data_IF_572825126488
#
_entry.id   IF_572825126488
#
_cell.length_a   1.000
_cell.length_b   1.000
_cell.length_c   1.000
_cell.angle_alpha   90.00
_cell.angle_beta   90.00
_cell.angle_gamma   90.00
#
_symmetry.space_group_name_H-M   'P 1'
#
loop_
_entity.id
_entity.type
_entity.pdbx_description
1 polymer ?
#
# COMPACT_ATOMS: atom_id res chain seq x y z
N UNK A 1 -2.05 -28.97 13.30
CA UNK A 1 -1.73 -27.24 12.89
C UNK A 1 -2.32 -26.82 11.45
N UNK A 2 -2.74 -25.54 10.82
CA UNK A 2 -3.06 -25.08 9.84
C UNK A 2 -1.55 -25.38 9.05
N UNK A 3 -0.26 -25.50 9.40
CA UNK A 3 0.97 -25.69 8.49
C UNK A 3 0.68 -27.24 8.09
N UNK A 4 0.48 -28.28 8.76
CA UNK A 4 0.22 -29.65 8.51
C UNK A 4 -0.87 -29.97 7.65
N UNK A 5 -1.92 -29.24 7.41
CA UNK A 5 -3.54 -29.37 7.26
C UNK A 5 -2.95 -28.85 5.31
N UNK A 6 -2.18 -28.11 5.37
CA UNK A 6 -1.93 -27.30 3.87
C UNK A 6 -0.42 -27.33 3.37
N UNK A 7 0.45 -27.75 4.05
CA UNK A 7 1.68 -28.40 3.13
C UNK A 7 1.45 -30.06 2.52
N UNK A 8 1.44 -29.78 1.65
CA UNK A 8 1.34 -31.15 0.44
C UNK A 8 2.92 -32.10 0.99
N UNK A 9 2.10 -33.05 0.98
CA UNK A 9 3.18 -34.94 1.13
C UNK A 9 4.54 -34.14 0.98
N UNK A 10 5.65 -34.65 1.40
CA UNK A 10 7.02 -33.71 0.63
C UNK A 10 7.59 -32.61 1.00
N UNK A 11 7.00 -31.85 0.90
CA UNK A 11 6.96 -30.00 1.08
C UNK A 11 7.98 -30.00 2.41
N UNK A 12 8.95 -29.32 1.68
CA UNK A 12 10.24 -28.53 2.72
C UNK A 12 9.73 -27.47 2.63
N UNK A 13 9.35 -26.64 4.26
CA UNK A 13 9.29 -25.76 4.94
C UNK A 13 10.57 -24.55 5.00
N UNK A 14 10.63 -24.19 4.25
CA UNK A 14 11.94 -23.34 4.22
C UNK A 14 11.69 -21.61 4.93
N UNK A 15 10.72 -21.61 5.52
CA UNK A 15 10.48 -20.18 6.48
C UNK A 15 9.15 -19.26 6.43
N UNK A 16 9.36 -18.23 7.04
CA UNK A 16 7.80 -17.49 6.96
C UNK A 16 7.83 -16.44 6.23
N UNK A 17 7.37 -15.26 5.83
CA UNK A 17 6.90 -14.13 5.91
C UNK A 17 6.04 -13.46 6.41
N UNK A 18 6.11 -12.45 6.66
CA UNK A 18 5.21 -11.23 8.19
C UNK A 18 5.18 -10.24 7.41
N UNK A 19 4.39 -9.61 6.71
CA UNK A 19 3.95 -8.46 6.57
C UNK A 19 3.28 -7.48 7.58
N UNK A 20 3.97 -6.31 8.35
CA UNK A 20 3.36 -5.47 9.39
C UNK A 20 3.49 -3.87 9.27
N UNK A 21 2.26 -3.30 9.49
CA UNK A 21 1.79 -2.18 8.99
C UNK A 21 2.79 -1.28 9.52
N UNK A 22 3.10 0.44 9.21
CA UNK A 22 3.67 1.18 10.07
C UNK A 22 5.18 0.63 9.49
N UNK A 23 6.07 1.64 10.61
CA UNK A 23 7.38 1.38 10.98
C UNK A 23 7.87 0.04 11.54
N UNK A 24 8.38 -0.27 10.70
CA UNK A 24 8.92 -1.81 10.90
C UNK A 24 10.06 -1.69 10.57
N UNK A 25 11.12 -2.00 12.03
CA UNK A 25 12.75 -1.93 11.62
C UNK A 25 13.05 -3.41 11.66
N UNK A 26 14.33 -3.70 11.63
CA UNK A 26 14.93 -5.54 11.28
C UNK A 26 14.51 -6.09 13.14
N UNK A 27 13.98 -5.69 13.74
CA UNK A 27 14.04 -6.08 15.27
C UNK A 27 12.45 -6.08 16.10
N UNK A 28 12.50 -4.84 15.51
CA UNK A 28 10.94 -4.48 16.04
C UNK A 28 9.99 -3.90 15.29
N UNK A 29 8.83 -3.81 15.22
CA UNK A 29 7.69 -2.84 15.11
C UNK A 29 7.65 -1.56 16.13
N UNK A 30 7.95 -0.39 15.50
CA UNK A 30 8.54 0.50 16.32
C UNK A 30 7.06 1.61 16.79
N UNK A 31 6.25 1.78 15.44
CA UNK A 31 4.93 2.26 15.50
C UNK A 31 3.71 1.37 14.48
N UNK A 32 2.71 1.03 14.59
CA UNK A 32 1.17 1.11 13.71
C UNK A 32 0.57 1.70 14.15
N UNK A 33 0.01 2.97 13.56
CA UNK A 33 -1.09 3.99 14.55
C UNK A 33 -2.52 3.53 14.43
N UNK A 34 -2.70 2.76 13.15
CA UNK A 34 -4.06 1.96 12.94
C UNK A 34 -4.47 1.01 13.95
N UNK A 35 -3.12 0.11 14.47
CA UNK A 35 -3.86 -0.84 15.45
C UNK A 35 -3.48 -0.23 16.86
N UNK A 36 -3.06 0.89 16.72
CA UNK A 36 -2.59 1.32 18.60
C UNK A 36 -1.46 0.78 18.59
N UNK A 37 -0.41 -0.23 18.14
CA UNK A 37 0.35 -0.63 18.79
C UNK A 37 2.18 0.32 18.40
N UNK A 38 2.51 0.15 19.40
CA UNK A 38 3.43 1.06 19.48
C UNK A 38 5.24 -0.04 20.54
N UNK A 39 6.24 0.26 20.12
CA UNK A 39 7.63 -0.50 20.53
C UNK A 39 8.04 -2.07 20.63
N UNK A 40 7.36 -2.78 19.77
CA UNK A 40 6.97 -4.25 20.10
C UNK A 40 8.26 -4.81 19.80
N UNK A 41 8.86 -5.17 20.37
CA UNK A 41 10.17 -6.65 19.84
C UNK A 41 9.45 -7.46 19.14
N UNK A 42 10.12 -7.65 17.49
CA UNK A 42 10.19 -8.62 16.76
C UNK A 42 9.90 -10.33 17.86
N UNK A 43 10.73 -10.36 18.56
CA UNK A 43 10.47 -11.67 19.36
C UNK A 43 9.72 -11.62 20.26
N UNK A 44 9.27 -10.88 20.99
CA UNK A 44 7.72 -10.53 21.69
C UNK A 44 6.43 -10.83 20.84
N UNK A 45 5.95 -10.01 19.41
CA UNK A 45 5.01 -10.51 18.04
C UNK A 45 5.48 -11.85 17.85
N UNK A 46 6.41 -12.18 17.67
CA UNK A 46 6.73 -13.87 17.10
C UNK A 46 6.59 -15.11 17.91
N UNK A 47 6.56 -14.48 19.07
CA UNK A 47 7.01 -15.92 20.21
C UNK A 47 6.08 -17.15 19.72
N UNK A 48 4.72 -17.04 19.52
CA UNK A 48 4.11 -17.81 19.12
C UNK A 48 4.36 -18.76 18.31
N UNK A 49 5.35 -18.43 16.95
CA UNK A 49 5.79 -18.39 16.08
C UNK A 49 7.05 -19.27 15.70
N UNK A 50 7.88 -18.77 16.90
CA UNK A 50 9.32 -19.38 17.36
C UNK A 50 9.65 -20.55 16.22
N UNK A 51 9.19 -21.90 16.36
CA UNK A 51 9.48 -22.80 15.76
C UNK A 51 9.43 -22.71 13.96
N UNK A 52 8.96 -21.84 13.56
CA UNK A 52 8.86 -21.47 12.27
C UNK A 52 10.05 -21.00 11.36
N UNK A 53 11.14 -20.80 12.28
CA UNK A 53 12.03 -19.91 11.73
C UNK A 53 12.87 -20.70 10.21
N UNK A 54 13.35 -19.73 9.54
CA UNK A 54 13.38 -18.24 9.39
C UNK A 54 12.36 -17.61 9.30
N UNK A 55 12.65 -16.40 10.17
CA UNK A 55 11.29 -15.77 9.89
C UNK A 55 11.77 -14.50 9.76
N UNK A 56 11.07 -13.80 8.25
CA UNK A 56 11.39 -12.51 7.68
C UNK A 56 10.08 -11.52 8.16
N UNK A 57 10.57 -10.51 8.53
CA UNK A 57 9.75 -9.27 8.89
C UNK A 57 9.81 -8.06 7.96
N UNK A 58 9.11 -7.46 7.52
CA UNK A 58 9.19 -6.35 6.74
C UNK A 58 7.28 -5.52 6.92
N UNK A 59 7.55 -3.58 6.68
CA UNK A 59 6.24 -3.17 6.19
C UNK A 59 5.81 -4.04 4.56
N UNK A 60 4.81 -4.29 4.90
CA UNK A 60 3.25 -4.74 3.97
C UNK A 60 3.17 -4.27 2.63
N UNK A 61 3.97 -2.83 2.09
CA UNK A 61 3.95 -1.97 1.48
C UNK A 61 5.08 -2.05 0.59
N UNK A 62 6.28 -2.55 1.14
CA UNK A 62 7.64 -2.93 1.06
C UNK A 62 7.41 -4.35 0.31
N UNK A 63 6.93 -5.27 1.22
CA UNK A 63 6.95 -6.32 0.63
C UNK A 63 6.20 -6.33 -0.98
N UNK A 64 4.88 -5.72 -0.77
CA UNK A 64 4.27 -5.42 -1.75
C UNK A 64 4.94 -4.92 -3.36
N UNK A 65 5.39 -4.27 -3.01
CA UNK A 65 6.60 -2.90 -4.04
C UNK A 65 7.56 -3.80 -4.34
N UNK A 66 8.42 -5.14 -3.74
CA UNK A 66 9.45 -6.02 -3.81
C UNK A 66 8.34 -7.04 -4.76
N UNK A 67 7.56 -7.78 -5.00
CA UNK A 67 5.99 -8.34 -5.35
C UNK A 67 6.09 -7.92 -6.97
N UNK A 68 6.03 -6.36 -7.08
CA UNK A 68 5.87 -5.42 -8.58
C UNK A 68 7.06 -5.94 -9.36
N UNK A 69 8.04 -5.74 -8.37
CA UNK A 69 9.33 -5.62 -8.81
C UNK A 69 10.29 -7.01 -9.40
N UNK A 70 9.42 -8.01 -8.48
CA UNK A 70 10.13 -9.15 -9.35
C UNK A 70 8.55 -10.25 -9.80
N UNK A 71 9.28 -11.40 -10.51
CA UNK A 71 8.45 -12.09 -11.19
C UNK A 71 8.55 -13.52 -10.61
N UNK A 72 9.44 -13.68 -9.75
CA UNK A 72 9.69 -15.26 -9.34
C UNK A 72 11.02 -14.96 -8.70
N UNK A 73 11.09 -15.52 -7.06
CA UNK A 73 12.32 -15.42 -6.44
C UNK A 73 13.91 -15.01 -6.87
N UNK A 74 14.40 -13.93 -6.97
CA UNK A 74 15.72 -13.81 -7.51
C UNK A 74 15.58 -13.30 -8.83
N UNK A 75 14.35 -13.32 -9.35
CA UNK A 75 13.95 -13.06 -10.65
C UNK A 75 13.40 -11.61 -10.98
N UNK A 76 13.90 -10.77 -11.46
CA UNK A 76 13.56 -9.08 -11.51
C UNK A 76 12.40 -9.60 -13.01
N UNK A 77 11.46 -8.81 -13.07
CA UNK A 77 10.50 -8.76 -14.44
C UNK A 77 9.93 -7.76 -14.42
N UNK A 78 9.36 -6.96 -13.56
CA UNK A 78 8.63 -6.05 -13.05
C UNK A 78 9.61 -4.67 -13.31
N UNK A 79 9.11 -3.02 -13.19
CA UNK A 79 9.91 -1.81 -13.00
C UNK A 79 10.94 -2.02 -12.19
N UNK A 80 12.18 -1.43 -13.20
CA UNK A 80 13.23 -1.74 -12.58
C UNK A 80 13.62 -0.26 -10.78
N UNK A 81 12.55 0.76 -11.10
CA UNK A 81 13.11 1.73 -10.31
C UNK A 81 11.07 2.25 -10.64
N UNK A 82 10.60 2.32 -9.49
CA UNK A 82 9.29 2.73 -9.18
C UNK A 82 9.17 3.56 -7.76
N UNK A 83 7.83 4.05 -7.31
CA UNK A 83 6.75 3.64 -5.78
C UNK A 83 5.69 3.24 -5.85
N UNK A 84 5.50 2.14 -5.46
CA UNK A 84 4.37 1.61 -4.93
C UNK A 84 3.94 2.10 -3.95
N UNK A 85 2.01 2.43 -4.18
CA UNK A 85 1.13 2.84 -3.27
C UNK A 85 0.47 1.77 -3.10
N UNK A 86 -0.19 1.59 -2.18
CA UNK A 86 -1.80 1.03 -1.97
C UNK A 86 -2.33 1.72 -0.79
N UNK A 87 -3.41 1.68 -0.78
CA UNK A 87 -4.32 1.89 0.48
C UNK A 87 -5.15 0.68 0.68
N UNK A 88 -5.16 0.56 2.08
CA UNK A 88 -6.29 -0.54 2.82
C UNK A 88 -7.32 0.40 3.95
N UNK A 89 -6.02 -0.09 5.20
CA UNK A 89 -6.80 0.97 5.99
C UNK A 89 -6.40 2.25 5.93
N UNK A 90 -5.52 2.45 5.65
CA UNK A 90 -4.06 3.70 5.45
C UNK A 90 -3.68 3.72 4.17
N UNK A 91 -2.52 4.85 4.48
CA UNK A 91 -1.93 4.50 2.76
C UNK A 91 -0.52 4.08 3.41
N UNK A 92 -0.18 3.20 2.58
CA UNK A 92 1.26 2.66 2.44
C UNK A 92 2.35 2.95 1.11
N UNK A 93 3.57 2.94 1.23
CA UNK A 93 4.02 3.04 -0.03
C UNK A 93 5.49 2.01 -0.09
N UNK A 94 6.14 1.82 -0.93
CA UNK A 94 7.18 1.06 -1.07
C UNK A 94 7.85 1.43 -2.00
N UNK A 95 9.20 1.75 -1.85
CA UNK A 95 10.05 2.55 -3.09
C UNK A 95 11.41 1.32 -3.68
N UNK A 96 11.12 1.28 -4.88
CA UNK A 96 12.15 0.29 -5.50
C UNK A 96 13.17 1.47 -6.35
N UNK A 97 14.33 0.73 -6.04
CA UNK A 97 15.72 2.04 -7.07
C UNK A 97 16.59 0.33 -7.54
N UNK A 98 16.57 0.69 -8.66
CA UNK A 98 17.55 -1.15 -9.39
C UNK A 98 16.99 -2.46 -8.62
N UNK A 99 15.70 -2.36 -9.00
CA UNK A 99 15.01 -3.73 -8.20
C UNK A 99 15.05 -3.79 -7.11
N UNK A 100 15.25 -3.35 -6.29
CA UNK A 100 16.15 -3.10 -4.93
C UNK A 100 15.09 -2.14 -3.36
N UNK A 101 14.89 -2.69 -2.91
CA UNK A 101 14.18 -1.61 -1.74
C UNK A 101 14.82 -0.90 -0.93
N UNK A 102 14.34 0.25 -1.25
CA UNK A 102 14.75 1.36 -0.68
C UNK A 102 14.45 1.50 0.89
N UNK A 103 15.18 0.88 1.51
CA UNK A 103 14.76 0.86 2.87
C UNK A 103 15.09 2.30 3.46
N UNK A 104 15.77 3.09 3.41
CA UNK A 104 16.27 4.32 4.63
C UNK A 104 17.14 3.74 5.48
N UNK A 105 17.35 4.62 6.22
CA UNK A 105 18.18 4.56 7.65
C UNK A 105 18.18 3.27 8.45
N UNK A 106 16.47 3.24 8.85
CA UNK A 106 15.98 2.28 9.50
C UNK A 106 14.93 1.42 9.28
N UNK A 107 14.88 1.36 7.94
CA UNK A 107 14.31 0.78 6.98
C UNK A 107 12.31 1.32 7.92
N UNK A 108 12.51 2.72 7.26
CA UNK A 108 11.22 3.34 7.52
C UNK A 108 10.71 4.28 6.35
N UNK A 109 11.80 3.96 5.18
CA UNK A 109 11.54 4.81 4.13
C UNK A 109 10.01 4.41 3.39
N UNK A 110 9.55 5.39 2.69
CA UNK A 110 8.62 4.68 2.29
C UNK A 110 6.94 5.50 2.45
N UNK A 111 7.68 6.50 3.88
CA UNK A 111 5.98 6.60 4.67
C UNK A 111 5.21 7.76 4.10
N UNK A 112 5.02 7.64 2.58
CA UNK A 112 4.13 8.99 1.92
C UNK A 112 2.69 8.96 2.55
N UNK A 113 2.35 8.13 3.08
CA UNK A 113 0.68 7.99 3.58
C UNK A 113 0.71 9.23 4.57
N UNK A 114 1.80 9.40 5.50
CA UNK A 114 2.46 10.63 6.25
C UNK A 114 2.39 12.17 5.50
N UNK A 115 3.17 12.35 4.11
CA UNK A 115 3.19 13.34 3.99
C UNK A 115 1.97 14.03 3.91
N UNK A 116 2.27 15.45 4.26
CA UNK A 116 1.45 16.64 4.11
C UNK A 116 1.01 16.86 2.68
N UNK A 117 0.00 16.71 2.14
CA UNK A 117 -0.99 17.23 1.35
C UNK A 117 -1.77 18.58 1.01
N UNK A 118 -1.85 18.79 2.90
CA UNK A 118 -2.36 19.96 2.62
C UNK A 118 -1.99 20.87 4.34
N UNK A 119 -1.49 21.15 4.62
CA UNK A 119 -1.32 21.82 5.94
C UNK A 119 -2.34 22.53 7.03
N UNK A 120 -3.84 22.65 6.51
CA UNK A 120 -4.77 23.32 6.71
C UNK A 120 -5.87 21.99 7.18
N UNK A 121 -5.21 21.05 6.34
CA UNK A 121 -6.54 19.40 5.89
C UNK A 121 -6.65 19.11 7.28
N UNK A 122 -7.32 17.59 7.31
CA UNK A 122 -7.72 17.05 8.45
C UNK A 122 -6.81 16.72 9.16
N UNK A 123 -7.25 16.42 10.46
CA UNK A 123 -6.36 15.57 11.73
C UNK A 123 -5.86 13.92 10.79
N UNK A 124 -4.68 13.82 10.93
CA UNK A 124 -4.26 12.09 10.80
C UNK A 124 -4.04 11.45 11.86
N UNK A 125 -4.42 10.30 12.31
CA UNK A 125 -4.44 9.38 13.57
C UNK A 125 -2.55 9.22 13.54
N UNK A 126 -1.56 9.72 13.24
CA UNK A 126 -0.71 10.05 13.12
C UNK A 126 0.10 11.08 14.01
N UNK A 127 -1.40 12.16 14.23
CA UNK A 127 -1.01 13.05 15.30
C UNK A 127 -1.08 14.56 14.83
N UNK A 128 -0.06 14.16 13.27
CA UNK A 128 -0.30 15.29 12.41
C UNK A 128 -1.43 16.03 11.47
N UNK A 129 -1.53 17.04 10.97
CA UNK A 129 -2.62 17.82 10.06
C UNK A 129 -2.51 17.31 8.61
N UNK A 130 -3.30 17.16 7.47
CA UNK A 130 -3.11 16.77 5.89
C UNK A 130 -2.28 15.66 5.75
N UNK A 131 -2.08 14.68 6.40
CA UNK A 131 -1.59 13.31 5.86
C UNK A 131 -2.47 13.11 4.04
N UNK A 132 -1.61 12.85 3.24
CA UNK A 132 -2.16 12.05 2.45
C UNK A 132 -3.64 10.73 3.07
N UNK A 133 -2.88 10.01 3.93
CA UNK A 133 -4.13 8.90 4.69
C UNK A 133 -4.96 9.43 5.23
N UNK A 134 -5.29 10.88 5.18
CA UNK A 134 -6.54 11.07 6.15
C UNK A 134 -7.23 11.78 4.91
N UNK A 135 -6.79 11.73 3.54
CA UNK A 135 -7.75 11.89 2.17
C UNK A 135 -8.03 10.80 1.36
N UNK A 136 -6.90 9.69 1.66
CA UNK A 136 -6.98 8.68 0.53
C UNK A 136 -7.42 7.09 1.28
N UNK A 137 -7.09 6.93 2.83
CA UNK A 137 -7.38 5.92 3.24
C UNK A 137 -8.42 5.59 3.37
N UNK A 138 -8.63 3.95 3.49
CA UNK A 138 -10.16 3.49 2.52
C UNK A 138 -10.79 3.91 3.83
N UNK A 139 -11.19 4.19 5.53
CA UNK A 139 -11.31 4.70 6.41
C UNK A 139 -12.06 5.57 6.23
N UNK A 140 -11.10 6.47 6.09
CA UNK A 140 -11.39 8.09 6.04
C UNK A 140 -12.25 8.64 4.83
N UNK A 141 -11.92 8.12 3.76
CA UNK A 141 -12.98 8.23 2.70
C UNK A 141 -14.15 7.93 3.17
N UNK A 142 -14.41 6.53 3.72
CA UNK A 142 -15.60 5.73 4.32
C UNK A 142 -15.91 6.60 4.88
N UNK A 143 -15.44 7.66 5.93
CA UNK A 143 -15.96 8.43 6.98
C UNK A 143 -16.74 9.78 6.39
N UNK A 144 -15.41 10.25 4.66
CA UNK A 144 -16.04 11.53 4.16
C UNK A 144 -17.20 11.11 3.21
N UNK A 145 -17.25 10.60 2.74
CA UNK A 145 -18.59 10.20 2.32
C UNK A 145 -20.06 9.72 2.87
N UNK A 146 -19.30 9.59 3.96
CA UNK A 146 -20.84 8.99 5.09
C UNK A 146 -20.96 7.17 4.56
N UNK A 147 -20.01 6.08 3.99
CA UNK A 147 -20.66 5.53 3.96
C UNK A 147 -20.51 5.04 5.00
N UNK A 148 -21.29 3.26 5.62
CA UNK A 148 -21.19 2.62 7.24
C UNK A 148 -19.56 2.39 7.26
N UNK A 149 -19.22 2.30 8.25
CA UNK A 149 -18.19 1.79 9.40
C UNK A 149 -17.84 0.43 8.50
N UNK A 150 -16.30 0.14 8.31
CA UNK A 150 -16.24 -0.87 7.95
C UNK A 150 -16.33 -1.41 6.24
N UNK A 151 -16.84 -0.02 5.32
CA UNK A 151 -16.88 0.22 3.89
C UNK A 151 -15.83 -0.46 3.18
N UNK A 152 -15.71 -0.88 2.57
CA UNK A 152 -14.09 -0.89 1.06
C UNK A 152 -14.50 0.12 0.22
N UNK A 153 -13.45 0.29 -0.64
CA UNK A 153 -13.46 0.79 -1.77
C UNK A 153 -14.72 1.23 -2.68
N UNK A 154 -15.90 -0.11 -3.02
CA UNK A 154 -16.34 -0.51 -3.52
C UNK A 154 -17.78 0.43 -2.90
N UNK A 155 -17.93 0.39 -1.71
CA UNK A 155 -18.86 1.13 -1.27
C UNK A 155 -18.94 2.36 -1.69
N UNK A 156 -17.16 3.26 -1.31
CA UNK A 156 -16.71 4.38 -1.08
C UNK A 156 -17.39 4.46 -2.82
N UNK A 157 -17.09 4.20 -3.47
CA UNK A 157 -17.63 4.19 -5.30
C UNK A 157 -19.15 4.22 -5.41
N UNK A 158 -20.23 3.23 -4.76
CA UNK A 158 -21.57 3.13 -4.76
C UNK A 158 -21.83 4.51 -4.07
N UNK A 159 -21.56 5.13 -2.95
CA UNK A 159 -21.90 6.19 -2.54
C UNK A 159 -21.67 7.33 -2.99
N UNK A 160 -20.74 7.52 -4.62
CA UNK A 160 -20.77 8.23 -5.53
C UNK A 160 -21.43 8.62 -6.66
N UNK A 161 -21.75 7.16 -6.77
CA UNK A 161 -22.65 6.93 -7.89
C UNK A 161 -21.95 6.31 -8.95
N UNK A 162 -20.72 5.94 -8.96
CA UNK A 162 -19.63 5.14 -10.04
C UNK A 162 -19.61 3.81 -10.29
N UNK A 163 -20.29 3.28 -9.05
CA UNK A 163 -20.67 1.66 -9.64
C UNK A 163 -22.26 1.39 -9.29
N UNK A 164 -23.06 0.24 -10.61
CA UNK A 164 -23.89 -0.07 -10.11
C UNK A 164 -24.28 -1.24 -9.48
N UNK A 165 -25.59 -1.14 -8.84
CA UNK A 165 -26.01 -2.54 -7.72
C UNK A 165 -26.59 -3.37 -8.37
N UNK A 166 -26.51 -3.60 -9.76
CA UNK A 166 -26.72 -5.06 -10.44
C UNK A 166 -26.16 -6.43 -9.89
N UNK A 167 -27.57 -6.61 -8.64
CA UNK A 167 -27.80 -7.56 -7.56
C UNK A 167 -28.38 -7.09 -6.27
N UNK A 168 -28.31 -6.30 -5.65
CA UNK A 168 -28.91 -5.61 -4.49
C UNK A 168 -29.62 -5.14 -4.07
N UNK A 169 -31.61 -5.57 -3.90
CA UNK A 169 -32.47 -5.37 -3.51
C UNK A 169 -32.57 -4.06 -2.56
N UNK A 170 -31.59 -3.32 -2.39
CA UNK A 170 -31.38 -2.40 -1.11
C UNK A 170 -31.88 -0.98 -1.87
N UNK A 171 -33.16 -0.52 -1.13
CA UNK A 171 -33.32 1.00 -2.08
C UNK A 171 -32.24 1.93 -1.00
N UNK A 172 -31.17 1.36 0.70
CA UNK A 172 -30.77 2.18 1.56
C UNK A 172 -29.66 3.19 0.69
N UNK A 173 -28.65 2.30 -0.14
CA UNK A 173 -27.65 2.87 -1.21
C UNK A 173 -28.05 4.13 -2.12
N UNK A 174 -29.33 3.97 -2.37
CA UNK A 174 -29.65 5.10 -3.80
C UNK A 174 -29.59 6.50 -2.52
N UNK A 175 -28.47 6.86 -2.30
CA UNK A 175 -27.84 8.12 -2.21
C UNK A 175 -29.17 9.54 -2.60
N UNK A 176 -29.40 10.47 -2.35
CA UNK A 176 -30.29 12.03 -2.50
C UNK A 176 -28.70 12.26 -3.62
N UNK A 177 -29.31 12.94 -4.77
CA UNK A 177 -28.22 13.31 -6.05
C UNK A 177 -27.07 14.42 -5.23
N UNK A 178 -27.40 15.12 -3.70
CA UNK A 178 -26.33 15.96 -3.41
C UNK A 178 -25.44 15.06 -2.75
N UNK A 179 -25.82 13.66 -1.96
CA UNK A 179 -25.14 12.88 -1.16
C UNK A 179 -23.74 12.59 -2.25
N UNK A 180 -24.13 11.60 -3.40
CA UNK A 180 -23.58 11.34 -4.77
C UNK A 180 -22.43 12.36 -5.42
N UNK A 181 -23.25 14.06 -5.06
CA UNK A 181 -22.28 14.86 -5.31
C UNK A 181 -21.18 15.22 -4.54
N UNK A 182 -21.36 15.36 -3.19
CA UNK A 182 -20.71 15.59 -2.06
C UNK A 182 -19.28 14.15 -2.46
N UNK A 183 -20.04 13.03 -2.04
CA UNK A 183 -19.23 11.72 -1.82
C UNK A 183 -17.99 11.97 -4.09
N UNK A 184 -18.15 12.54 -4.43
CA UNK A 184 -17.64 12.66 -5.87
C UNK A 184 -16.63 13.58 -5.46
N UNK A 185 -16.65 14.91 -4.90
CA UNK A 185 -16.36 16.05 -4.46
C UNK A 185 -15.06 15.27 -3.47
N UNK A 186 -15.56 14.75 -2.42
CA UNK A 186 -14.33 14.12 -1.80
C UNK A 186 -12.94 13.00 -2.42
N UNK A 187 -13.75 12.20 -3.32
CA UNK A 187 -13.00 11.63 -4.05
C UNK A 187 -12.06 12.35 -5.05
N UNK A 188 -12.46 13.26 -5.66
CA UNK A 188 -11.55 14.75 -6.30
C UNK A 188 -10.62 14.48 -5.46
N UNK A 189 -10.76 15.17 -4.31
CA UNK A 189 -10.16 16.20 -3.22
C UNK A 189 -8.98 15.06 -2.84
N UNK A 190 -9.68 13.87 -2.78
CA UNK A 190 -8.24 12.61 -2.07
C UNK A 190 -7.50 12.65 -3.34
N UNK A 191 -7.98 12.34 -4.95
CA UNK A 191 -7.34 12.39 -6.21
C UNK A 191 -5.89 13.39 -6.31
N UNK A 192 -6.71 15.04 -5.83
CA UNK A 192 -5.70 15.69 -6.15
C UNK A 192 -4.80 15.89 -4.46
N UNK A 193 -4.92 15.08 -3.35
CA UNK A 193 -4.36 15.23 -2.34
C UNK A 193 -2.98 13.73 -2.95
N UNK A 194 -3.23 12.99 -3.45
CA UNK A 194 -2.42 12.30 -3.90
C UNK A 194 -1.25 12.63 -5.00
N UNK A 195 -2.19 13.37 -5.90
CA UNK A 195 -1.28 13.81 -6.99
C UNK A 195 0.03 15.08 -6.52
N UNK A 196 -0.24 16.19 -5.40
CA UNK A 196 0.32 16.91 -4.87
C UNK A 196 1.56 16.14 -3.66
N UNK A 197 1.23 14.83 -3.41
CA UNK A 197 2.06 14.46 -2.67
C UNK A 197 3.13 13.70 -3.79
N UNK A 198 2.33 12.94 -4.78
CA UNK A 198 3.36 12.27 -5.44
C UNK A 198 4.14 13.09 -6.23
N UNK A 199 4.09 14.89 -6.84
CA UNK A 199 4.95 15.27 -7.77
C UNK A 199 5.62 15.56 -6.73
N UNK A 200 5.91 15.90 -5.19
CA UNK A 200 6.87 16.28 -4.11
C UNK A 200 8.04 14.79 -4.23
N UNK A 201 7.29 14.16 -4.36
CA UNK A 201 7.99 12.27 -4.07
C UNK A 201 9.09 12.46 -5.49
N UNK A 202 8.33 12.40 -6.39
CA UNK A 202 8.78 12.61 -7.68
C UNK A 202 9.95 13.61 -8.23
N UNK A 203 9.82 15.16 -7.47
CA UNK A 203 10.70 15.78 -7.78
C UNK A 203 11.48 16.04 -6.54
N UNK A 204 11.65 15.04 -5.46
CA UNK A 204 12.60 15.01 -4.36
C UNK A 204 12.93 13.95 -4.34
N UNK A 205 13.13 12.39 -5.49
CA UNK A 205 13.81 11.39 -5.65
C UNK A 205 14.03 11.06 -7.38
N UNK A 206 13.83 11.68 -7.44
CA UNK A 206 13.71 11.92 -9.55
C UNK A 206 13.22 9.84 -9.59
N UNK A 207 12.01 9.80 -9.35
CA UNK A 207 11.38 8.39 -9.67
C UNK A 207 10.11 8.99 -10.31
N UNK A 208 9.97 8.84 -11.71
CA UNK A 208 8.59 9.18 -12.26
C UNK A 208 7.71 8.00 -12.55
N UNK A 209 8.36 6.82 -12.21
CA UNK A 209 7.14 5.73 -12.31
C UNK A 209 6.38 5.34 -10.89
N UNK A 210 4.88 5.46 -10.68
CA UNK A 210 4.10 5.27 -9.80
C UNK A 210 3.62 4.09 -10.23
N UNK A 211 3.42 2.96 -9.26
CA UNK A 211 2.67 2.02 -9.17
C UNK A 211 1.33 2.14 -8.74
N UNK A 212 0.30 1.77 -8.89
CA UNK A 212 -1.09 1.89 -7.66
C UNK A 212 -1.80 0.57 -7.69
N UNK A 213 -1.63 0.11 -5.93
CA UNK A 213 -2.64 -1.24 -5.63
C UNK A 213 -3.42 -1.53 -4.81
N UNK A 214 -3.79 -1.93 -4.41
CA UNK A 214 -4.94 -2.35 -3.36
C UNK A 214 -5.76 -1.88 -3.73
N UNK A 215 -6.64 -0.95 -2.55
CA UNK A 215 -8.40 0.32 -3.19
C UNK A 215 -7.76 1.32 -3.85
N UNK A 216 -6.70 1.89 -3.62
CA UNK A 216 -6.34 3.01 -4.06
C UNK A 216 -6.25 2.84 -5.75
N UNK A 217 -6.55 1.35 -5.92
CA UNK A 217 -6.33 0.91 -8.03
C UNK A 217 -7.68 0.81 -7.92
N UNK A 218 -8.34 0.05 -6.99
CA UNK A 218 -9.70 0.16 -6.77
C UNK A 218 -10.60 1.17 -7.61
N UNK A 219 -10.16 2.42 -6.80
CA UNK A 219 -10.55 3.47 -7.01
C UNK A 219 -10.18 4.54 -7.83
N UNK A 220 -9.13 3.65 -8.86
CA UNK A 220 -8.19 4.64 -9.94
C UNK A 220 -9.16 5.58 -10.73
N UNK A 221 -10.14 4.67 -11.49
CA UNK A 221 -11.17 5.84 -12.02
C UNK A 221 -11.56 7.49 -11.23
N UNK A 222 -11.75 7.40 -9.94
CA UNK A 222 -12.18 8.53 -9.59
C UNK A 222 -10.79 9.44 -8.99
N UNK A 223 -9.96 8.91 -9.20
CA UNK A 223 -8.95 8.87 -8.32
C UNK A 223 -7.46 10.03 -9.27
N UNK A 224 -7.60 9.42 -10.65
CA UNK A 224 -6.19 10.01 -12.01
C UNK A 224 -6.46 11.02 -12.40
N UNK A 225 -7.90 11.56 -12.66
CA UNK A 225 -7.56 12.68 -13.50
C UNK A 225 -7.45 13.87 -12.62
N UNK A 226 -8.23 14.10 -11.19
CA UNK A 226 -7.30 14.77 -10.40
C UNK A 226 -5.75 14.40 -9.89
N UNK A 227 -5.43 13.45 -9.72
CA UNK A 227 -3.86 13.27 -9.20
C UNK A 227 -2.93 13.58 -10.68
N UNK A 228 -3.22 13.10 -11.79
CA UNK A 228 -2.94 13.69 -13.30
C UNK A 228 -2.48 15.28 -12.90
N UNK A 229 -3.38 16.00 -13.39
CA UNK A 229 -3.52 17.07 -12.85
C UNK A 229 -2.52 17.98 -12.10
N UNK A 230 -2.37 17.82 -11.27
CA UNK A 230 -1.53 17.70 -9.85
C UNK A 230 -0.13 17.55 -10.09
N UNK A 231 -0.09 16.59 -10.73
CA UNK A 231 1.40 15.97 -10.92
C UNK A 231 2.09 16.81 -12.35
N UNK A 232 1.15 16.79 -13.14
CA UNK A 232 1.40 17.51 -14.13
C UNK A 232 2.19 18.83 -13.92
N UNK A 233 1.20 19.45 -12.62
CA UNK A 233 1.25 20.96 -13.31
C UNK A 233 2.48 21.55 -12.01
N UNK A 234 2.76 20.44 -11.14
CA UNK A 234 3.77 20.75 -9.83
C UNK A 234 4.86 19.78 -10.02
N UNK A 235 5.15 18.70 -11.00
CA UNK A 235 6.32 18.21 -11.33
C UNK A 235 7.44 18.95 -11.98
N UNK A 236 8.36 19.08 -11.35
CA UNK A 236 9.74 19.97 -12.35
C UNK A 236 10.05 19.12 -13.84
N UNK A 237 9.86 18.54 -13.87
CA UNK A 237 10.39 17.11 -14.91
C UNK A 237 8.91 17.24 -16.13
N UNK A 238 8.14 17.63 -15.51
CA UNK A 238 6.64 16.69 -16.45
C UNK A 238 7.13 17.50 -18.23
N UNK A 239 8.10 18.61 -18.25
CA UNK A 239 7.78 18.88 -19.88
C UNK A 239 8.88 18.35 -20.31
N UNK A 240 9.55 17.35 -19.97
CA UNK A 240 10.84 16.91 -20.59
C UNK A 240 10.59 14.91 -20.58
N UNK A 241 10.41 14.70 -19.13
CA UNK A 241 9.65 13.30 -19.09
C UNK A 241 8.29 12.88 -18.09
N UNK A 242 7.16 13.30 -19.03
CA UNK A 242 6.16 12.89 -18.58
C UNK A 242 6.04 11.82 -17.07
N UNK A 243 5.24 11.72 -16.12
CA UNK A 243 5.48 10.46 -14.76
C UNK A 243 4.13 9.64 -15.61
N UNK A 244 4.91 8.38 -15.15
CA UNK A 244 3.94 7.06 -15.29
C UNK A 244 3.12 6.58 -14.30
N UNK A 245 1.71 7.11 -14.49
CA UNK A 245 0.87 6.43 -13.03
C UNK A 245 0.49 5.01 -14.01
N UNK A 246 0.74 4.00 -13.38
CA UNK A 246 0.22 2.33 -13.78
C UNK A 246 -0.93 1.97 -12.64
N UNK A 247 -1.35 1.48 -12.69
CA UNK A 247 -2.51 1.04 -11.84
C UNK A 247 -2.89 -0.97 -11.84
N UNK A 248 -2.73 -1.06 -10.94
CA UNK A 248 -2.56 -2.88 -10.70
C UNK A 248 -3.90 -3.40 -10.78
N UNK A 249 -4.88 -4.10 -11.33
CA UNK A 249 -6.13 -4.12 -11.57
C UNK A 249 -5.86 -5.35 -10.26
N UNK A 250 -5.35 -6.47 -10.08
CA UNK A 250 -4.79 -7.68 -9.86
C UNK A 250 -4.00 -7.31 -8.29
N UNK A 251 -4.05 -6.95 -7.19
CA UNK A 251 -2.87 -6.53 -5.99
C UNK A 251 -2.88 -7.33 -4.89
N UNK A 252 -4.61 -8.08 -4.63
CA UNK A 252 -4.80 -8.31 -3.39
C UNK A 252 -3.92 -9.32 -2.98
N UNK A 253 -3.09 -10.32 -3.31
CA UNK A 253 -1.98 -11.02 -2.81
C UNK A 253 -0.54 -10.51 -3.42
N UNK A 254 -0.12 -9.23 -3.11
CA UNK A 254 1.37 -8.77 -3.62
C UNK A 254 1.93 -8.77 -2.55
N UNK A 255 1.30 -8.32 -1.05
CA UNK A 255 2.30 -8.45 0.28
C UNK A 255 2.52 -9.93 0.21
N UNK A 256 1.58 -10.85 0.97
CA UNK A 256 1.77 -12.23 0.64
C UNK A 256 2.75 -13.02 -0.49
N UNK A 257 2.90 -12.60 -1.85
CA UNK A 257 4.03 -12.74 -2.73
C UNK A 257 5.23 -12.46 -2.23
N UNK A 258 4.98 -11.16 -1.93
CA UNK A 258 6.46 -10.30 -1.71
C UNK A 258 7.16 -10.92 -0.28
N UNK A 259 6.28 -11.71 0.74
CA UNK A 259 6.71 -12.16 1.91
C UNK A 259 7.56 -13.14 1.52
N UNK A 260 6.65 -14.02 0.97
CA UNK A 260 7.39 -15.42 -0.12
C UNK A 260 8.41 -15.51 -0.77
N UNK A 261 8.63 -14.57 -1.73
CA UNK A 261 9.75 -14.16 -2.32
C UNK A 261 10.66 -13.65 -1.36
N UNK A 262 10.48 -12.92 0.01
CA UNK A 262 11.78 -12.65 0.49
C UNK A 262 12.28 -13.77 1.58
N UNK A 263 11.53 -14.97 1.60
CA UNK A 263 12.02 -16.11 2.39
C UNK A 263 12.76 -16.93 1.65
N UNK A 264 12.04 -16.95 0.37
CA UNK A 264 13.14 -17.63 -0.99
C UNK A 264 14.02 -17.12 -1.60
N UNK A 265 14.66 -15.89 -1.58
CA UNK A 265 15.82 -15.24 -1.83
C UNK A 265 16.56 -16.21 -1.10
N UNK A 266 16.92 -16.75 0.18
CA UNK A 266 18.27 -16.69 0.98
C UNK A 266 18.30 -17.79 0.23
N UNK A 267 17.13 -18.94 0.03
CA UNK A 267 17.68 -20.20 -1.28
C UNK A 267 18.03 -20.09 -2.12
N UNK A 268 17.82 -18.76 -3.04
CA UNK A 268 18.37 -18.71 -4.45
C UNK A 268 19.63 -18.01 -4.18
N UNK A 269 20.29 -17.00 -2.88
CA UNK A 269 21.45 -16.60 -2.69
C UNK A 269 22.07 -17.68 -2.35
N UNK A 270 22.13 -18.69 -1.68
CA UNK A 270 23.11 -19.75 -1.08
C UNK A 270 22.00 -20.98 -0.89
N UNK A 271 22.16 -21.64 -2.51
CA UNK A 271 21.25 -22.97 -2.31
C UNK A 271 22.25 -24.09 -1.14
N UNK A 272 23.61 -24.08 -1.20
CA UNK A 272 24.08 -25.23 -1.15
C UNK A 272 23.84 -25.18 0.75
N UNK A 273 23.24 -24.02 1.64
CA UNK A 273 22.61 -23.69 2.75
C UNK A 273 21.44 -24.90 3.03
N UNK A 274 20.67 -24.94 2.08
CA UNK A 274 19.28 -25.71 2.20
C UNK A 274 19.46 -27.42 1.69
N UNK A 275 20.71 -27.83 1.09
CA UNK A 275 20.80 -29.13 0.66
C UNK A 275 21.82 -29.85 1.67
N UNK A 276 21.90 -29.39 2.82
CA UNK A 276 22.85 -30.24 3.73
C UNK A 276 22.43 -31.51 4.25
#
# INVERSE_FOLDING_TARGET
TLLEETLPDGALFLGMGVGLPGLVSPTRLALAPNLGWRDIPHAQLLAPLADLNPIVVANEADLAAYAVAYTRPGVAGGPSTFVYVSGEVGVGAGVIVDHRPMSGARAWSGEIGHMCADPNGPLCRCGARGCLEAYLGVRALAEHVGAPAGSGARDILRCAGLVDDAGLETSEYLAEAAVRERARAVLTEAGAALGRVLSGVINAMDIPHVVLGGAVAELSGALLDPAREEIETRTLQAPWSSPIVEVLPDSASLTVRGAAFRVLDALVDDPAAFLG
#
